data_IF_645790318374
#
_entry.id   IF_645790318374
#
_cell.length_a   1.000
_cell.length_b   1.000
_cell.length_c   1.000
_cell.angle_alpha   90.00
_cell.angle_beta   90.00
_cell.angle_gamma   90.00
#
_symmetry.space_group_name_H-M   'P 1'
#
loop_
_entity.id
_entity.type
_entity.pdbx_description
1 polymer ?
#
# COMPACT_ATOMS: atom_id res chain seq x y z
N UNK A 1 -0.30 -20.51 7.53
CA UNK A 1 0.06 -19.36 6.88
C UNK A 1 1.55 -19.38 8.26
N UNK A 2 2.12 -20.15 7.03
CA UNK A 2 3.40 -21.12 7.50
C UNK A 2 4.61 -20.60 6.80
N UNK A 3 5.19 -19.43 7.67
CA UNK A 3 6.29 -18.92 6.48
C UNK A 3 7.67 -19.65 6.17
N UNK A 4 8.73 -19.28 5.78
CA UNK A 4 9.88 -20.15 5.75
C UNK A 4 10.48 -19.01 6.41
N UNK A 5 11.20 -19.05 7.57
CA UNK A 5 12.19 -18.16 7.85
C UNK A 5 13.69 -17.71 7.27
N UNK A 6 14.11 -19.04 6.38
CA UNK A 6 15.50 -18.84 5.30
C UNK A 6 15.11 -17.53 4.23
N UNK A 7 13.55 -17.16 3.91
CA UNK A 7 12.99 -16.39 3.04
C UNK A 7 13.21 -14.86 2.99
N UNK A 8 13.32 -14.89 4.49
CA UNK A 8 13.32 -13.27 5.23
C UNK A 8 14.91 -13.04 5.84
N UNK A 9 15.96 -13.22 5.88
CA UNK A 9 16.95 -13.67 6.25
C UNK A 9 17.95 -12.17 5.87
N UNK A 10 17.62 -11.60 4.90
CA UNK A 10 18.15 -10.93 4.33
C UNK A 10 17.74 -9.75 4.81
N UNK A 11 16.25 -9.37 5.52
CA UNK A 11 15.37 -8.38 6.41
C UNK A 11 15.84 -8.38 7.96
N UNK A 12 16.28 -9.77 7.82
CA UNK A 12 16.19 -10.13 9.81
C UNK A 12 17.47 -9.71 10.15
N UNK A 13 18.50 -10.11 8.80
CA UNK A 13 19.95 -9.67 9.40
C UNK A 13 20.15 -8.44 9.65
N UNK A 14 19.46 -7.21 9.29
CA UNK A 14 19.90 -5.95 9.28
C UNK A 14 19.11 -5.22 10.76
N UNK A 15 18.53 -6.40 11.77
CA UNK A 15 17.74 -6.17 13.05
C UNK A 15 19.12 -6.12 13.99
N UNK A 16 19.77 -7.03 13.58
CA UNK A 16 21.08 -7.54 14.61
C UNK A 16 21.78 -6.37 15.00
N UNK A 17 21.52 -5.05 14.47
CA UNK A 17 22.74 -3.63 15.20
C UNK A 17 21.67 -2.67 15.10
N UNK A 18 20.35 -2.76 14.85
CA UNK A 18 19.55 -1.47 14.33
C UNK A 18 18.90 -0.55 15.41
N UNK A 19 18.35 0.33 15.50
CA UNK A 19 17.92 0.93 16.77
C UNK A 19 16.25 0.99 16.72
N UNK A 20 15.78 0.80 18.10
CA UNK A 20 14.46 0.41 17.90
C UNK A 20 13.57 1.63 17.09
N UNK A 21 12.79 0.88 16.75
CA UNK A 21 11.99 1.60 15.10
C UNK A 21 10.11 1.50 15.51
N UNK A 22 9.77 2.38 15.22
CA UNK A 22 8.06 2.73 15.36
C UNK A 22 7.77 3.41 13.70
N UNK A 23 6.69 3.10 13.20
CA UNK A 23 5.88 3.68 12.01
C UNK A 23 4.70 3.16 11.58
N UNK A 24 3.95 4.57 11.23
CA UNK A 24 2.36 4.15 10.77
C UNK A 24 2.35 4.29 9.08
N UNK A 25 1.54 3.00 8.36
CA UNK A 25 0.93 3.34 7.09
C UNK A 25 -0.19 4.57 7.25
N UNK A 26 -0.23 4.96 6.44
CA UNK A 26 -1.40 6.12 6.66
C UNK A 26 -1.89 5.71 4.93
N UNK A 27 -3.19 5.31 4.42
CA UNK A 27 -3.73 4.97 3.22
C UNK A 27 -4.55 6.31 2.63
N UNK A 28 -3.82 7.37 1.47
CA UNK A 28 -4.31 8.10 1.64
C UNK A 28 -5.47 7.94 0.94
N UNK A 29 -5.70 7.09 -0.48
CA UNK A 29 -7.29 7.00 -0.79
C UNK A 29 -7.95 6.58 0.26
N UNK A 30 -7.76 5.60 0.81
CA UNK A 30 -9.03 4.92 1.78
C UNK A 30 -9.45 6.10 2.67
N UNK A 31 -8.02 7.25 3.15
CA UNK A 31 -8.74 8.87 4.34
C UNK A 31 -9.53 9.69 3.83
N UNK A 32 -8.92 9.57 2.07
CA UNK A 32 -10.25 10.30 1.47
C UNK A 32 -11.53 9.33 1.04
N UNK A 33 -11.90 9.05 0.86
CA UNK A 33 -12.87 7.85 1.16
C UNK A 33 -13.91 8.39 1.91
N UNK A 34 -12.96 8.59 2.94
CA UNK A 34 -13.64 8.49 4.61
C UNK A 34 -14.10 10.11 4.79
N UNK A 35 -13.14 10.77 4.36
CA UNK A 35 -13.11 12.38 4.42
C UNK A 35 -14.22 12.58 3.46
N UNK A 36 -14.37 12.05 2.37
CA UNK A 36 -15.23 12.58 1.06
C UNK A 36 -17.07 11.39 1.22
N UNK A 37 -16.67 10.64 2.02
CA UNK A 37 -18.27 9.82 2.06
C UNK A 37 -18.04 9.15 0.43
N UNK A 38 -16.91 8.64 -0.45
CA UNK A 38 -16.93 7.82 -1.56
C UNK A 38 -17.14 6.63 -1.56
N UNK A 39 -18.21 6.04 -2.11
CA UNK A 39 -18.39 4.56 -1.71
C UNK A 39 -16.98 3.48 -2.16
N UNK A 40 -16.11 4.23 -3.31
CA UNK A 40 -15.08 3.25 -4.10
C UNK A 40 -14.26 4.40 -4.13
N UNK A 41 -12.71 3.57 -3.47
CA UNK A 41 -11.30 4.26 -3.78
C UNK A 41 -11.44 4.86 -5.21
N UNK A 42 -11.80 4.15 -6.26
CA UNK A 42 -11.67 4.58 -7.38
C UNK A 42 -11.77 6.19 -7.75
N UNK A 43 -13.03 6.87 -6.97
CA UNK A 43 -13.43 7.98 -7.24
C UNK A 43 -12.54 9.21 -6.61
N UNK A 44 -11.37 8.67 -5.43
CA UNK A 44 -10.27 8.96 -5.10
C UNK A 44 -9.11 9.32 -5.31
N UNK A 45 -9.15 8.58 -6.37
CA UNK A 45 -7.72 8.75 -7.17
C UNK A 45 -7.38 8.68 -8.45
N UNK A 46 -6.74 9.90 -8.69
CA UNK A 46 -6.58 10.43 -9.95
C UNK A 46 -6.66 9.68 -11.30
N UNK A 47 -6.10 8.15 -11.36
CA UNK A 47 -5.93 7.42 -12.25
C UNK A 47 -5.91 5.77 -11.50
N UNK A 48 -7.34 5.18 -11.22
CA UNK A 48 -7.42 4.23 -10.25
C UNK A 48 -6.73 3.00 -11.19
N UNK A 49 -5.90 2.10 -10.13
CA UNK A 49 -5.24 0.69 -11.07
C UNK A 49 -5.44 -0.25 -10.16
N UNK A 50 -6.07 -1.33 -11.10
CA UNK A 50 -6.55 -2.29 -10.81
C UNK A 50 -6.20 -3.26 -11.66
N UNK A 51 -6.11 -4.71 -11.29
CA UNK A 51 -5.88 -6.03 -12.55
C UNK A 51 -6.17 -5.77 -13.56
N UNK A 52 -7.06 -5.13 -13.89
CA UNK A 52 -8.14 -5.12 -15.39
C UNK A 52 -7.45 -3.68 -16.25
N UNK A 53 -7.01 -2.85 -14.86
CA UNK A 53 -7.12 -1.47 -15.58
C UNK A 53 -5.50 -0.99 -15.06
N UNK A 54 -4.50 -1.21 -16.39
CA UNK A 54 -3.38 -1.55 -16.85
C UNK A 54 -2.67 0.38 -17.37
N UNK A 55 -3.86 0.94 -18.23
CA UNK A 55 -3.52 2.35 -18.89
C UNK A 55 -4.48 2.98 -18.38
N UNK A 56 -3.78 4.53 -18.25
CA UNK A 56 -4.92 5.07 -18.22
C UNK A 56 -5.78 5.63 -19.16
N UNK A 57 -6.81 5.65 -19.76
CA UNK A 57 -7.76 5.93 -20.19
C UNK A 57 -7.89 7.90 -19.93
N UNK A 58 -7.49 9.07 -20.83
CA UNK A 58 -7.82 10.28 -20.77
C UNK A 58 -9.00 10.25 -21.15
N UNK A 59 -10.08 9.92 -20.90
CA UNK A 59 -11.55 10.22 -21.66
C UNK A 59 -11.94 11.28 -22.07
N UNK A 60 -11.59 11.02 -23.03
CA UNK A 60 -12.52 12.46 -23.89
C UNK A 60 -14.23 12.07 -23.98
#
# INVERSE_FOLDING_TARGET
MDLDPPDFTFYTDGFRYGPPSCGLGTWSGRLLMVLTGAGNVREVVLFPRDRSRVTPKIQQ
#
